data_IF_207692307180
#
_entry.id   IF_207692307180
#
_cell.length_a   1.000
_cell.length_b   1.000
_cell.length_c   1.000
_cell.angle_alpha   90.00
_cell.angle_beta   90.00
_cell.angle_gamma   90.00
#
_symmetry.space_group_name_H-M   'P 1'
#
loop_
_entity.id
_entity.type
_entity.pdbx_description
1 polymer ?
#
# COMPACT_ATOMS: atom_id res chain seq x y z
N UNK A 1 22.37 0.67 -4.02
CA UNK A 1 21.05 0.66 -3.08
C UNK A 1 20.11 0.30 -3.62
N UNK A 2 19.18 -0.71 -3.14
CA UNK A 2 17.57 -0.72 -3.69
C UNK A 2 16.64 0.43 -3.98
N UNK A 3 15.95 0.22 -5.00
CA UNK A 3 14.97 0.98 -5.15
C UNK A 3 13.67 0.31 -4.26
N UNK A 4 13.03 1.33 -3.86
CA UNK A 4 12.01 0.96 -2.37
C UNK A 4 10.40 1.13 -3.38
N UNK A 5 9.25 0.80 -2.97
CA UNK A 5 7.86 0.84 -3.17
C UNK A 5 7.21 -0.07 -3.51
N UNK A 6 5.85 0.00 -4.04
CA UNK A 6 4.61 -0.98 -4.15
C UNK A 6 5.05 -1.41 -5.47
N UNK A 7 4.09 -2.34 -6.33
CA UNK A 7 3.54 -2.36 -7.01
C UNK A 7 2.38 -2.30 -6.86
N UNK A 8 0.82 -1.55 -7.71
CA UNK A 8 -0.27 -1.39 -8.04
C UNK A 8 -0.97 -2.41 -8.91
N UNK A 9 -2.02 -3.19 -8.32
CA UNK A 9 -2.55 -3.48 -8.93
C UNK A 9 -3.92 -2.60 -9.25
N UNK A 10 -4.61 -2.35 -10.43
CA UNK A 10 -5.68 -1.47 -10.67
C UNK A 10 -6.84 -2.19 -10.77
N UNK A 11 -8.13 -1.52 -9.98
CA UNK A 11 -8.96 -2.82 -9.54
C UNK A 11 -10.33 -2.20 -10.58
N UNK A 12 -10.30 -0.68 -10.85
CA UNK A 12 -11.41 0.16 -12.22
C UNK A 12 -10.74 0.70 -12.86
N UNK A 13 -11.77 0.02 -13.99
CA UNK A 13 -11.88 0.53 -15.44
C UNK A 13 -12.94 1.13 -16.34
N UNK A 14 -13.56 2.29 -15.24
CA UNK A 14 -14.23 3.23 -16.09
C UNK A 14 -13.92 4.32 -16.37
N UNK A 15 -15.01 5.22 -16.98
CA UNK A 15 -14.28 6.41 -17.84
C UNK A 15 -13.82 7.42 -16.62
N UNK A 16 -14.75 7.58 -15.39
CA UNK A 16 -13.85 8.52 -14.20
C UNK A 16 -13.04 7.35 -14.13
N UNK A 17 -12.59 6.50 -13.61
CA UNK A 17 -11.41 5.86 -13.50
C UNK A 17 -9.91 6.34 -13.97
N UNK A 18 -10.47 5.96 -15.52
CA UNK A 18 -9.18 5.72 -16.61
C UNK A 18 -8.94 7.88 -16.57
N UNK A 19 -9.78 8.78 -16.04
CA UNK A 19 -9.80 10.16 -15.63
C UNK A 19 -8.76 10.25 -14.38
N UNK A 20 -9.43 9.76 -13.41
CA UNK A 20 -8.74 9.88 -11.95
C UNK A 20 -7.69 9.62 -11.87
N UNK A 21 -7.06 7.91 -12.54
CA UNK A 21 -6.17 7.42 -12.02
C UNK A 21 -4.61 7.96 -12.23
N UNK A 22 -4.43 8.54 -13.58
CA UNK A 22 -2.97 9.47 -13.80
C UNK A 22 -2.87 10.30 -12.63
N UNK A 23 -3.94 10.77 -12.21
CA UNK A 23 -3.78 12.25 -11.36
C UNK A 23 -3.64 11.19 -9.81
N UNK A 24 -4.25 10.84 -9.34
CA UNK A 24 -3.97 9.52 -8.25
C UNK A 24 -2.36 9.18 -7.98
N UNK A 25 -1.79 8.62 -8.97
CA UNK A 25 -1.02 7.70 -8.67
C UNK A 25 -0.04 8.67 -8.76
N UNK A 26 -0.08 9.92 -10.17
CA UNK A 26 0.91 11.13 -9.47
C UNK A 26 1.14 11.53 -8.36
N UNK A 27 0.44 11.94 -7.13
CA UNK A 27 0.25 11.85 -5.99
C UNK A 27 1.06 10.97 -5.14
N UNK A 28 0.62 10.12 -5.14
CA UNK A 28 1.78 8.98 -4.14
C UNK A 28 2.59 9.19 -3.64
N UNK A 29 3.86 9.34 -4.42
CA UNK A 29 5.50 9.97 -4.36
C UNK A 29 5.91 11.25 -3.01
N UNK A 30 4.86 11.85 -3.89
CA UNK A 30 4.62 13.47 -3.30
C UNK A 30 4.34 13.15 -1.34
N UNK A 31 3.30 12.72 -1.48
CA UNK A 31 2.91 12.00 -0.06
C UNK A 31 4.17 11.28 0.77
N UNK A 32 5.17 10.65 0.40
CA UNK A 32 6.15 9.19 0.89
C UNK A 32 7.24 10.28 1.50
N UNK A 33 7.37 11.19 0.79
CA UNK A 33 8.80 11.89 1.34
C UNK A 33 8.63 13.06 3.01
N UNK A 34 8.71 12.37 4.19
CA UNK A 34 8.45 12.94 4.98
C UNK A 34 9.45 12.63 6.43
N UNK A 35 10.29 11.93 6.24
CA UNK A 35 10.90 11.99 7.36
C UNK A 35 12.54 13.24 7.82
N UNK A 36 12.17 13.91 8.31
CA UNK A 36 12.96 14.85 9.34
C UNK A 36 13.86 15.04 9.63
N UNK A 37 14.51 13.66 9.79
CA UNK A 37 16.13 13.81 10.45
C UNK A 37 17.14 13.91 9.41
N UNK A 38 16.63 14.07 8.20
CA UNK A 38 17.82 14.09 7.16
C UNK A 38 18.02 15.52 6.53
N UNK A 39 19.22 15.84 5.75
CA UNK A 39 19.55 17.47 5.49
C UNK A 39 18.42 17.74 4.20
N UNK A 40 17.23 16.76 4.21
CA UNK A 40 16.55 17.44 2.81
C UNK A 40 17.07 16.37 1.55
N UNK A 41 18.31 16.23 1.57
CA UNK A 41 18.98 15.55 0.13
C UNK A 41 18.88 14.17 0.49
N UNK A 42 18.82 13.73 1.81
CA UNK A 42 18.10 11.80 1.75
C UNK A 42 16.85 11.79 1.30
N UNK A 43 16.24 12.87 1.56
CA UNK A 43 14.51 12.63 1.42
C UNK A 43 14.33 12.58 -0.01
N UNK A 44 14.80 13.36 -0.85
CA UNK A 44 14.81 13.59 -2.23
C UNK A 44 15.20 12.51 -3.02
N UNK A 45 16.42 12.08 -2.37
CA UNK A 45 17.03 10.72 -2.64
C UNK A 45 16.44 9.26 -2.43
N UNK A 46 16.00 9.55 -1.43
CA UNK A 46 14.64 8.50 -1.26
C UNK A 46 13.38 8.79 -2.12
N UNK A 47 12.79 9.99 -2.27
CA UNK A 47 11.58 9.84 -3.09
C UNK A 47 12.16 9.73 -4.84
N UNK A 48 13.55 9.92 -5.43
CA UNK A 48 13.77 9.55 -6.87
C UNK A 48 13.97 8.21 -6.94
N UNK A 49 14.09 7.36 -5.42
CA UNK A 49 14.42 5.79 -5.57
C UNK A 49 13.02 5.02 -5.40
N UNK A 50 12.15 5.77 -5.30
CA UNK A 50 10.40 5.62 -5.02
C UNK A 50 9.88 5.00 -6.34
N UNK A 51 9.53 4.04 -6.47
CA UNK A 51 8.87 3.34 -8.12
C UNK A 51 7.51 2.59 -7.61
N UNK A 52 6.51 3.00 -8.41
CA UNK A 52 5.23 2.44 -7.65
C UNK A 52 5.40 1.81 -9.23
N UNK A 53 5.04 0.50 -9.94
CA UNK A 53 4.64 0.10 -10.67
C UNK A 53 3.41 -0.35 -10.91
N UNK A 54 2.53 0.15 -12.01
CA UNK A 54 0.79 0.01 -12.18
C UNK A 54 1.25 -1.64 -12.84
N UNK A 55 0.21 -2.62 -12.70
CA UNK A 55 -0.04 -3.62 -13.20
C UNK A 55 -1.69 -3.15 -13.59
N UNK A 56 -2.03 -3.38 -15.02
CA UNK A 56 -3.48 -3.39 -15.32
C UNK A 56 -3.69 -4.89 -16.28
N UNK A 57 -4.79 -5.12 -16.13
CA UNK A 57 -5.61 -6.40 -16.54
C UNK A 57 -6.93 -6.15 -15.93
N UNK A 58 -7.82 -5.57 -17.26
CA UNK A 58 -9.47 -4.86 -17.16
C UNK A 58 -10.36 -6.77 -17.05
N UNK A 59 -9.66 -7.52 -17.84
CA UNK A 59 -10.23 -9.06 -17.37
C UNK A 59 -9.91 -9.97 -16.30
N UNK A 60 -9.25 -9.80 -15.62
CA UNK A 60 -9.15 -10.43 -14.63
C UNK A 60 -8.71 -9.52 -13.16
N UNK A 61 -8.37 -8.43 -13.34
CA UNK A 61 -8.07 -7.39 -12.39
C UNK A 61 -9.55 -6.10 -12.41
N UNK A 62 -10.85 -6.45 -11.93
CA UNK A 62 -11.84 -6.01 -12.02
C UNK A 62 -12.53 -5.81 -10.77
N UNK A 63 -12.48 -5.18 -9.74
CA UNK A 63 -13.04 -5.09 -8.65
C UNK A 63 -13.23 -3.78 -8.19
N UNK A 64 -14.41 -3.08 -8.53
CA UNK A 64 -14.57 -1.22 -8.40
C UNK A 64 -14.61 -1.23 -6.99
N UNK A 65 -14.93 -1.40 -5.86
CA UNK A 65 -15.65 -2.00 -4.60
C UNK A 65 -14.65 -3.23 -4.01
N UNK A 66 -13.78 -2.34 -3.19
CA UNK A 66 -13.31 -3.68 -2.26
C UNK A 66 -13.80 -3.71 -0.95
N UNK A 67 -14.30 -3.23 -0.55
CA UNK A 67 -14.96 -2.99 0.67
C UNK A 67 -16.02 -4.45 0.64
N UNK A 68 -16.57 -4.78 -0.18
CA UNK A 68 -17.75 -6.21 -0.50
C UNK A 68 -16.43 -7.53 -0.61
N UNK A 69 -15.50 -6.97 -1.41
CA UNK A 69 -13.99 -8.32 -1.79
C UNK A 69 -14.49 -9.19 -0.42
N UNK A 70 -14.51 -10.66 -1.52
CA UNK A 70 -14.40 -11.82 -0.56
C UNK A 70 -13.11 -12.37 -0.70
N UNK A 71 -12.30 -13.24 0.42
CA UNK A 71 -11.53 -14.26 0.47
C UNK A 71 -10.73 -14.55 -0.95
N UNK A 72 -11.40 -15.22 -1.31
CA UNK A 72 -11.46 -15.86 -2.96
C UNK A 72 -11.04 -14.73 -3.84
N UNK A 73 -11.57 -13.17 -3.69
CA UNK A 73 -11.11 -12.23 -4.60
C UNK A 73 -9.59 -11.80 -3.90
N UNK A 74 -9.19 -11.72 -3.05
CA UNK A 74 -8.27 -11.21 -2.70
C UNK A 74 -7.29 -12.47 -2.92
N UNK A 75 -7.76 -13.53 -2.63
CA UNK A 75 -6.60 -14.86 -3.79
C UNK A 75 -6.24 -14.71 -4.46
N UNK A 76 -6.84 -14.58 -5.43
CA UNK A 76 -6.98 -14.26 -7.05
C UNK A 76 -6.12 -12.87 -7.39
N UNK A 77 -6.16 -11.94 -6.60
CA UNK A 77 -5.43 -11.15 -6.59
C UNK A 77 -4.13 -11.51 -6.52
N UNK A 78 -3.48 -12.11 -5.55
CA UNK A 78 -2.70 -12.59 -5.50
C UNK A 78 -1.94 -13.50 -5.68
N UNK A 79 -2.94 -14.30 -6.12
CA UNK A 79 -2.02 -15.70 -7.53
C UNK A 79 -1.85 -14.73 -8.66
N UNK A 80 -2.51 -13.86 -9.18
CA UNK A 80 -2.48 -13.16 -10.38
C UNK A 80 -0.78 -11.99 -10.27
N UNK A 81 -0.87 -11.32 -8.99
CA UNK A 81 0.75 -10.93 -8.75
C UNK A 81 1.21 -11.84 -8.49
N UNK A 82 1.73 -13.06 -7.93
CA UNK A 82 2.12 -14.53 -7.42
C UNK A 82 3.00 -14.54 -9.50
N UNK A 83 2.18 -14.64 -10.19
CA UNK A 83 2.54 -15.09 -11.95
C UNK A 83 3.16 -13.62 -12.61
N UNK A 84 2.48 -12.60 -12.03
CA UNK A 84 3.23 -11.33 -12.98
C UNK A 84 4.93 -11.07 -11.93
N UNK A 85 5.35 -11.33 -11.24
CA UNK A 85 6.45 -12.17 -10.70
C UNK A 85 7.34 -12.58 -11.32
N UNK A 86 6.34 -14.03 -11.51
CA UNK A 86 7.24 -15.01 -12.06
C UNK A 86 7.88 -14.62 -13.64
N UNK A 87 6.77 -13.63 -14.15
CA UNK A 87 6.85 -13.22 -15.42
C UNK A 87 8.43 -12.07 -15.54
N UNK A 88 8.38 -11.36 -14.54
CA UNK A 88 9.61 -10.58 -14.62
C UNK A 88 11.09 -11.37 -14.23
N UNK A 89 10.96 -12.72 -13.57
CA UNK A 89 11.88 -13.84 -14.01
C UNK A 89 12.60 -13.80 -12.28
N UNK A 90 11.32 -13.47 -11.16
CA UNK A 90 11.90 -13.71 -10.09
C UNK A 90 11.07 -14.80 -9.68
N UNK A 91 11.39 -15.83 -8.47
CA UNK A 91 10.80 -16.89 -7.68
C UNK A 91 9.86 -16.40 -6.56
N UNK A 92 8.75 -15.91 -6.47
CA UNK A 92 7.59 -15.62 -5.31
C UNK A 92 7.84 -16.55 -4.11
N UNK A 93 8.51 -17.97 -4.19
CA UNK A 93 8.79 -18.80 -3.37
C UNK A 93 9.75 -18.62 -2.57
N UNK A 94 10.88 -17.77 -3.06
CA UNK A 94 12.13 -17.78 -2.72
C UNK A 94 11.78 -16.59 -1.37
N UNK A 95 12.99 -17.18 -0.30
CA UNK A 95 13.46 -15.67 0.69
C UNK A 95 13.87 -14.98 0.27
N UNK A 96 14.51 -14.47 -0.70
CA UNK A 96 14.72 -13.34 -1.74
C UNK A 96 13.75 -12.67 -2.01
N UNK A 97 12.73 -13.11 -2.36
CA UNK A 97 11.45 -12.60 -2.73
C UNK A 97 10.59 -11.88 -1.80
N UNK A 98 10.95 -12.41 -0.66
CA UNK A 98 10.14 -12.27 0.75
C UNK A 98 10.87 -11.44 1.62
N UNK A 99 12.16 -10.77 0.82
CA UNK A 99 12.81 -9.68 1.12
C UNK A 99 12.81 -8.62 0.48
N UNK A 100 12.23 -8.46 -0.57
CA UNK A 100 11.89 -7.31 -0.92
C UNK A 100 10.34 -7.00 -1.46
N UNK A 101 10.05 -5.94 -0.71
CA UNK A 101 8.38 -5.56 -0.03
C UNK A 101 7.71 -4.77 -1.21
N UNK A 102 8.86 -4.62 -2.46
CA UNK A 102 7.55 -4.24 -3.94
C UNK A 102 7.23 -5.41 -4.84
N UNK A 103 7.92 -6.74 -4.37
CA UNK A 103 7.77 -7.98 -4.77
C UNK A 103 6.83 -8.64 -3.61
N UNK A 104 7.17 -8.58 -2.33
CA UNK A 104 6.10 -9.25 -1.67
C UNK A 104 5.13 -9.24 -1.26
N UNK A 105 4.17 -7.86 -1.14
CA UNK A 105 3.24 -7.27 -0.87
C UNK A 105 2.73 -5.99 -1.95
N UNK A 106 1.43 -5.82 -2.56
CA UNK A 106 0.79 -4.98 -3.03
C UNK A 106 -0.62 -4.31 -2.51
N UNK A 107 -0.67 -3.09 -3.79
CA UNK A 107 -1.26 -2.03 -3.56
C UNK A 107 -2.64 -2.72 -4.54
N UNK A 108 -3.48 -2.62 -3.55
CA UNK A 108 -4.92 -2.34 -4.49
C UNK A 108 -6.06 -1.10 -4.43
N UNK A 109 -6.32 -0.10 -5.40
CA UNK A 109 -6.74 0.79 -5.95
C UNK A 109 -8.00 0.83 -6.95
N UNK A 110 -9.02 0.64 -5.58
CA UNK A 110 -10.25 0.96 -6.12
C UNK A 110 -11.01 2.24 -6.17
N UNK A 111 -12.83 1.99 -6.46
CA UNK A 111 -13.15 3.55 -7.17
C UNK A 111 -12.88 4.97 -6.00
N UNK A 112 -13.04 4.33 -4.54
CA UNK A 112 -13.28 5.08 -3.70
C UNK A 112 -11.53 5.49 -3.08
N UNK A 113 -10.76 4.85 -3.14
CA UNK A 113 -9.40 5.08 -2.91
C UNK A 113 -9.16 6.00 -4.17
N UNK A 114 -9.36 5.59 -5.05
CA UNK A 114 -9.04 6.38 -6.24
C UNK A 114 -9.90 7.88 -6.04
N UNK A 115 -10.67 7.81 -5.79
CA UNK A 115 -11.26 9.49 -5.87
C UNK A 115 -10.70 10.47 -4.62
N UNK A 116 -10.58 9.69 -3.88
CA UNK A 116 -9.97 10.01 -2.19
C UNK A 116 -8.31 10.25 -2.45
N UNK A 117 -7.78 10.13 -3.22
CA UNK A 117 -6.25 9.84 -3.89
C UNK A 117 -6.36 11.24 -4.75
N UNK A 118 -7.24 11.16 -5.77
CA UNK A 118 -7.44 12.15 -7.07
C UNK A 118 -7.55 13.55 -6.09
N UNK A 119 -8.20 13.79 -4.86
CA UNK A 119 -8.87 14.44 -4.21
C UNK A 119 -8.00 15.48 -3.25
N UNK A 120 -6.83 14.65 -3.21
CA UNK A 120 -5.69 15.18 -2.15
C UNK A 120 -5.69 16.18 -2.74
N UNK A 121 -4.82 17.37 -1.88
CA UNK A 121 -4.02 19.10 -2.31
C UNK A 121 -2.85 18.24 -3.48
N UNK A 122 -2.77 18.94 -4.45
CA UNK A 122 -1.16 18.99 -4.82
C UNK A 122 -0.17 19.49 -4.54
N UNK A 123 -0.50 20.05 -2.88
CA UNK A 123 0.36 20.66 -2.03
C UNK A 123 1.45 19.39 -1.34
N UNK A 124 2.82 19.86 -1.76
CA UNK A 124 3.69 18.58 -1.16
C UNK A 124 3.67 19.09 -0.19
N UNK A 125 4.37 18.76 1.58
CA UNK A 125 4.62 19.07 2.89
C UNK A 125 6.30 20.17 2.56
N UNK A 126 6.18 21.42 3.04
CA UNK A 126 7.44 21.97 2.95
C UNK A 126 8.97 20.76 3.20
N UNK A 127 9.42 20.49 2.48
CA UNK A 127 11.13 19.94 2.83
C UNK A 127 12.05 21.08 3.92
N UNK A 128 11.12 21.77 4.25
CA UNK A 128 11.79 22.59 5.40
C UNK A 128 12.31 21.85 6.45
N UNK A 129 13.14 21.94 7.38
CA UNK A 129 14.02 21.06 8.58
C UNK A 129 13.01 21.51 9.97
N UNK A 130 11.81 22.07 9.73
CA UNK A 130 11.33 22.51 10.66
C UNK A 130 9.75 22.91 10.82
N UNK A 131 8.81 21.59 10.27
CA UNK A 131 7.77 22.12 10.65
C UNK A 131 7.01 21.94 11.70
N UNK A 132 6.47 22.21 12.38
CA UNK A 132 5.86 22.18 13.63
C UNK A 132 5.10 21.06 13.53
N UNK A 133 5.23 20.50 15.09
CA UNK A 133 4.59 18.94 14.76
C UNK A 133 2.95 19.12 15.16
N UNK A 134 2.47 20.65 15.33
CA UNK A 134 0.99 20.98 14.69
C UNK A 134 0.90 21.38 13.54
N UNK A 135 1.60 21.34 12.61
CA UNK A 135 1.42 22.13 11.25
C UNK A 135 1.46 20.94 10.58
N UNK A 136 2.61 19.50 11.10
CA UNK A 136 2.55 18.89 10.44
C UNK A 136 1.76 17.21 10.47
N UNK A 137 1.03 17.75 11.96
CA UNK A 137 -0.20 17.22 12.06
C UNK A 137 -1.43 17.60 11.30
N UNK A 138 -1.65 19.19 10.70
CA UNK A 138 -2.65 19.87 9.90
C UNK A 138 -2.62 19.23 8.29
N UNK A 139 -1.59 18.55 7.83
CA UNK A 139 -1.07 17.31 6.27
C UNK A 139 -1.29 16.54 6.68
N UNK A 140 -0.85 15.46 7.91
CA UNK A 140 -1.53 14.44 8.20
C UNK A 140 -3.44 14.22 8.37
N UNK A 141 -3.64 15.21 8.80
CA UNK A 141 -5.43 15.39 8.71
C UNK A 141 -6.07 15.76 7.92
N UNK A 142 -5.74 16.46 6.29
CA UNK A 142 -5.71 16.60 5.25
C UNK A 142 -5.45 15.45 4.59
N UNK A 143 -7.23 14.91 4.47
CA UNK A 143 -7.31 13.97 4.06
C UNK A 143 -7.17 12.36 4.45
N UNK A 144 -8.64 11.60 4.40
CA UNK A 144 -8.48 10.34 4.45
C UNK A 144 -8.42 9.31 3.76
N UNK A 145 -7.56 9.87 2.58
CA UNK A 145 -7.01 9.20 1.35
C UNK A 145 -6.73 7.88 1.78
N UNK A 146 -6.91 6.45 0.97
CA UNK A 146 -6.08 5.22 1.40
C UNK A 146 -6.37 5.00 0.36
N UNK A 147 -5.49 3.35 0.77
CA UNK A 147 -5.05 2.55 -0.91
C UNK A 147 -5.67 1.51 0.63
N UNK A 148 -5.81 -0.15 -0.79
CA UNK A 148 -5.51 -1.35 0.12
C UNK A 148 -4.27 -1.97 -0.31
N UNK A 149 -3.85 -2.32 1.19
CA UNK A 149 -2.90 -3.20 1.18
C UNK A 149 -2.91 -4.62 1.42
N UNK A 150 -2.21 -5.57 0.80
CA UNK A 150 -2.61 -7.06 0.58
C UNK A 150 -1.13 -7.53 0.90
N UNK A 151 -1.08 -7.87 2.54
CA UNK A 151 0.25 -8.53 3.10
C UNK A 151 -0.15 -10.03 2.41
N UNK A 152 0.55 -10.30 1.87
CA UNK A 152 0.64 -11.65 0.59
C UNK A 152 1.12 -12.88 1.94
N UNK A 153 1.97 -12.53 2.76
CA UNK A 153 2.27 -13.25 3.73
C UNK A 153 0.87 -13.75 4.60
N UNK A 154 0.30 -12.97 5.03
CA UNK A 154 -1.12 -13.11 5.62
C UNK A 154 -2.07 -14.07 4.92
N UNK A 155 -2.33 -13.34 3.55
CA UNK A 155 -3.13 -14.18 3.13
C UNK A 155 -3.08 -15.47 2.29
N UNK A 156 -1.60 -15.87 2.44
CA UNK A 156 -0.86 -17.45 1.94
C UNK A 156 -1.38 -18.32 3.35
N UNK A 157 -1.04 -17.43 4.27
CA UNK A 157 -1.41 -18.52 5.84
C UNK A 157 -3.07 -18.33 6.38
N UNK A 158 -3.68 -17.59 5.01
CA UNK A 158 -5.08 -17.31 5.96
C UNK A 158 -5.81 -19.01 5.95
N UNK A 159 -5.85 -19.31 7.14
CA UNK A 159 -6.89 -20.53 7.10
C UNK A 159 -8.24 -20.14 7.76
N UNK A 160 -9.49 -20.53 6.60
CA UNK A 160 -10.79 -20.02 7.17
C UNK A 160 -11.20 -20.76 8.34
N UNK A 161 -10.56 -21.56 8.77
CA UNK A 161 -10.73 -22.50 10.32
C UNK A 161 -10.19 -21.16 11.62
N UNK A 162 -9.62 -20.61 11.60
CA UNK A 162 -8.91 -20.05 12.81
C UNK A 162 -8.58 -18.26 12.40
N UNK A 163 -10.77 -17.99 12.18
CA UNK A 163 -10.71 -16.43 11.52
C UNK A 163 -10.50 -15.19 12.92
N UNK A 164 -9.73 -14.97 13.22
CA UNK A 164 -8.94 -13.48 13.60
C UNK A 164 -9.10 -12.83 12.48
N UNK A 165 -9.88 -11.51 12.15
CA UNK A 165 -10.26 -10.81 11.15
C UNK A 165 -9.02 -9.81 11.11
N UNK A 166 -8.36 -9.66 12.08
CA UNK A 166 -6.80 -9.09 12.43
C UNK A 166 -5.48 -9.90 11.50
N UNK A 167 -5.92 -11.16 10.52
CA UNK A 167 -5.40 -11.90 10.36
C UNK A 167 -5.72 -12.42 9.08
N UNK A 168 -6.47 -11.59 8.21
CA UNK A 168 -7.28 -11.81 7.09
C UNK A 168 -6.25 -11.36 5.97
N UNK A 169 -5.28 -10.46 6.08
CA UNK A 169 -4.01 -10.30 4.87
C UNK A 169 -4.34 -9.05 4.16
N UNK A 170 -5.83 -8.45 4.35
CA UNK A 170 -5.49 -6.77 3.15
C UNK A 170 -6.66 -6.31 4.02
N UNK A 171 -5.87 -4.71 4.35
CA UNK A 171 -6.60 -3.70 5.47
C UNK A 171 -6.15 -2.55 4.02
N UNK A 172 -7.06 -1.38 4.87
CA UNK A 172 -7.16 -0.17 4.20
C UNK A 172 -5.75 0.46 4.79
N UNK A 173 -5.17 1.14 4.09
CA UNK A 173 -3.85 1.67 4.39
C UNK A 173 -3.62 2.88 4.09
N UNK A 174 -3.88 4.27 5.50
CA UNK A 174 -3.49 5.88 5.14
C UNK A 174 -2.25 6.14 4.19
N UNK A 175 -2.59 6.87 3.24
CA UNK A 175 -1.08 7.08 1.96
C UNK A 175 -0.21 7.91 3.12
N UNK A 176 -0.16 8.52 4.42
CA UNK A 176 0.64 8.61 4.75
C UNK A 176 1.49 7.69 5.78
N UNK A 177 0.87 6.43 5.69
CA UNK A 177 1.52 5.52 6.59
C UNK A 177 2.36 4.37 5.83
N UNK A 178 1.99 4.71 4.43
CA UNK A 178 2.78 3.65 3.00
C UNK A 178 4.02 3.67 2.88
N UNK A 179 5.16 4.81 3.65
CA UNK A 179 6.41 4.71 4.06
C UNK A 179 6.42 4.07 4.89
N UNK A 180 5.91 4.02 6.02
CA UNK A 180 6.29 3.43 7.60
C UNK A 180 6.20 2.27 7.02
N UNK A 181 5.07 1.57 6.69
CA UNK A 181 4.55 0.83 6.18
C UNK A 181 5.75 -0.50 5.48
N UNK A 182 6.21 0.43 4.68
CA UNK A 182 7.28 -0.14 3.59
C UNK A 182 8.62 -0.68 4.69
N UNK A 183 9.05 0.59 5.20
CA UNK A 183 9.92 0.33 5.89
C UNK A 183 9.96 -0.61 6.98
N UNK A 184 9.09 -0.78 7.65
CA UNK A 184 8.32 -2.09 8.78
C UNK A 184 8.61 -3.36 7.81
N UNK A 185 8.25 -3.55 6.99
CA UNK A 185 8.42 -4.70 5.75
C UNK A 185 9.78 -4.76 6.13
N UNK A 186 10.28 -3.57 5.24
CA UNK A 186 11.55 -4.26 4.60
C UNK A 186 12.91 -4.46 6.09
N UNK A 187 12.47 -3.57 7.57
CA UNK A 187 13.44 -4.34 8.37
C UNK A 187 12.92 -5.61 9.10
N UNK A 188 12.15 -5.87 8.70
CA UNK A 188 11.54 -7.41 9.91
C UNK A 188 11.72 -8.42 8.64
N UNK A 189 12.53 -8.55 7.97
CA UNK A 189 12.93 -9.60 7.22
C UNK A 189 13.11 -10.92 7.01
N UNK A 190 14.20 -11.04 8.23
CA UNK A 190 14.50 -11.92 8.62
C UNK A 190 13.46 -13.09 9.56
N UNK A 191 12.23 -12.49 10.01
CA UNK A 191 11.12 -12.63 10.79
C UNK A 191 10.09 -13.62 9.73
N UNK A 192 10.21 -15.29 9.57
CA UNK A 192 9.92 -15.97 8.64
C UNK A 192 8.15 -16.09 9.30
N UNK A 193 7.81 -15.09 10.15
CA UNK A 193 6.58 -15.77 11.01
C UNK A 193 5.72 -13.75 10.95
N UNK A 194 6.33 -12.80 11.36
CA UNK A 194 6.01 -11.91 10.83
C UNK A 194 5.10 -10.83 10.04
N UNK A 195 3.52 -10.52 10.40
CA UNK A 195 2.73 -10.37 9.71
C UNK A 195 2.56 -8.83 9.99
N UNK A 196 1.96 -7.78 9.02
CA UNK A 196 1.30 -6.78 9.22
C UNK A 196 0.27 -6.46 10.22
N UNK A 197 0.37 -5.58 11.30
CA UNK A 197 -0.49 -5.64 12.28
C UNK A 197 -2.16 -4.46 11.74
N UNK A 198 -3.19 -4.96 11.81
CA UNK A 198 -4.51 -4.25 11.81
C UNK A 198 -5.44 -4.35 12.44
N UNK A 199 -6.18 -3.33 12.69
CA UNK A 199 -7.08 -2.70 13.55
C UNK A 199 -8.16 -2.37 12.88
N UNK A 200 -9.61 -2.60 13.67
CA UNK A 200 -10.56 -2.62 13.49
C UNK A 200 -10.95 -0.85 13.28
N UNK A 201 -11.40 0.23 12.26
CA UNK A 201 -11.59 1.24 12.03
C UNK A 201 -12.82 2.12 11.66
N UNK A 202 -13.83 2.65 12.38
CA UNK A 202 -13.97 2.41 13.64
C UNK A 202 -14.46 0.86 14.39
N UNK A 203 -14.61 0.68 15.75
CA UNK A 203 -14.85 -0.62 15.93
C UNK A 203 -15.96 -0.86 15.41
N UNK A 204 -16.22 -2.21 14.99
CA UNK A 204 -17.39 -2.90 14.60
C UNK A 204 -17.97 -2.28 13.18
N UNK A 205 -17.31 -1.91 12.64
CA UNK A 205 -17.50 -0.88 11.09
C UNK A 205 -17.07 -1.86 10.34
N UNK A 206 -16.34 -3.42 10.49
CA UNK A 206 -16.16 -4.50 9.34
C UNK A 206 -15.16 -3.79 8.42
N UNK A 207 -14.12 -2.54 8.77
CA UNK A 207 -13.01 -1.76 8.38
C UNK A 207 -11.47 -1.71 9.04
N UNK A 208 -10.53 -2.54 8.45
CA UNK A 208 -9.40 -3.13 9.32
C UNK A 208 -8.36 -2.20 8.65
N UNK A 209 -7.55 -1.07 9.17
CA UNK A 209 -6.68 -0.64 8.50
C UNK A 209 -5.53 -0.81 9.78
N UNK A 210 -4.31 -0.84 8.60
CA UNK A 210 -2.83 -0.54 8.96
C UNK A 210 -2.51 -0.18 10.19
N UNK A 211 -2.19 -1.12 11.18
CA UNK A 211 -1.86 -0.71 12.35
C UNK A 211 -0.46 -1.05 12.63
N UNK A 212 0.58 -0.35 13.35
CA UNK A 212 1.66 -0.69 14.02
C UNK A 212 1.92 -0.61 15.39
N UNK A 213 0.93 -0.75 15.78
CA UNK A 213 0.81 -0.57 17.75
C UNK A 213 1.16 -2.48 17.88
N UNK A 214 1.73 -2.66 17.48
CA UNK A 214 2.64 -4.21 17.55
C UNK A 214 4.21 -4.34 17.81
#
# INVERSE_FOLDING_TARGET
MGLWGYTILRTVYTKESDALFPIAIGKLPSKMATDQKSNGSVNEELGRRFRVEVVEDKDKLNLPNLDDATFEDIKAFRRYFDQWVVALGEDPSTAEYSTSPRLCDFLLVDSASLRSLAALPDRTPPLCLAVDFAEKQGWQKDGSAHVWLVDCRAVGRYDEGNRSPERRGWMKLDTCNIQDCWLIRASRLDREDWMLGCAERPEGSGNYWYDDFF
#
